data_IF_038242718778
#
_entry.id   IF_038242718778
#
_cell.length_a   1.000
_cell.length_b   1.000
_cell.length_c   1.000
_cell.angle_alpha   90.00
_cell.angle_beta   90.00
_cell.angle_gamma   90.00
#
_symmetry.space_group_name_H-M   'P 1'
#
loop_
_entity.id
_entity.type
_entity.pdbx_description
1 polymer ?
#
# COMPACT_ATOMS: atom_id res chain seq x y z
N UNK A 1 -5.53 13.09 -33.15
CA UNK A 1 -5.70 11.85 -31.66
C UNK A 1 -6.94 12.18 -30.96
N UNK A 2 -7.68 11.12 -31.76
CA UNK A 2 -9.16 11.20 -31.89
C UNK A 2 -9.07 10.58 -30.16
N UNK A 3 -9.88 11.31 -29.54
CA UNK A 3 -10.62 10.93 -28.39
C UNK A 3 -11.30 9.87 -28.38
N UNK A 4 -10.70 8.63 -28.01
CA UNK A 4 -11.68 7.19 -28.30
C UNK A 4 -13.12 7.53 -27.79
N UNK A 5 -14.09 7.37 -28.75
CA UNK A 5 -15.49 7.48 -28.08
C UNK A 5 -15.92 6.88 -27.68
N UNK A 6 -15.91 6.63 -25.73
CA UNK A 6 -16.92 5.45 -25.28
C UNK A 6 -17.54 4.80 -25.46
N UNK A 7 -18.65 3.63 -25.44
CA UNK A 7 -19.79 3.37 -25.96
C UNK A 7 -20.90 3.28 -24.56
N UNK A 8 -21.79 3.47 -24.09
CA UNK A 8 -22.73 2.61 -23.41
C UNK A 8 -23.06 1.41 -23.48
N UNK A 9 -22.37 0.92 -23.16
CA UNK A 9 -22.49 -1.16 -22.85
C UNK A 9 -24.06 -1.63 -23.19
N UNK A 10 -24.78 -0.82 -22.72
CA UNK A 10 -26.65 -1.20 -22.01
C UNK A 10 -27.48 -0.40 -23.49
N UNK A 11 -26.73 0.70 -24.19
CA UNK A 11 -27.99 1.62 -25.44
C UNK A 11 -27.04 1.77 -26.85
N UNK A 12 -25.68 1.47 -26.44
CA UNK A 12 -24.74 1.88 -27.79
C UNK A 12 -24.70 3.23 -27.80
N UNK A 13 -25.19 4.01 -26.66
CA UNK A 13 -24.46 5.58 -27.01
C UNK A 13 -23.61 6.38 -26.29
N UNK A 14 -22.73 7.14 -27.37
CA UNK A 14 -21.68 7.69 -26.50
C UNK A 14 -21.67 8.20 -25.59
N UNK A 15 -20.18 7.77 -24.28
CA UNK A 15 -20.25 8.25 -23.45
C UNK A 15 -19.31 9.44 -22.91
N UNK A 16 -19.15 9.69 -22.18
CA UNK A 16 -17.66 10.63 -21.67
C UNK A 16 -17.29 9.79 -20.88
N UNK A 17 -15.88 9.55 -20.60
CA UNK A 17 -15.07 8.68 -19.56
C UNK A 17 -15.38 9.59 -17.81
N UNK A 18 -15.69 10.66 -17.73
CA UNK A 18 -15.76 11.14 -16.32
C UNK A 18 -17.54 10.94 -16.24
N UNK A 19 -18.47 10.18 -16.83
CA UNK A 19 -19.94 10.20 -16.63
C UNK A 19 -19.86 9.18 -15.77
N UNK A 20 -20.43 9.16 -14.75
CA UNK A 20 -20.73 8.34 -14.15
C UNK A 20 -22.10 7.12 -14.26
N UNK A 21 -23.20 7.91 -14.80
CA UNK A 21 -24.37 7.48 -15.66
C UNK A 21 -24.63 7.91 -16.90
N UNK A 22 -25.28 7.31 -17.71
CA UNK A 22 -25.27 7.50 -19.38
C UNK A 22 -26.73 8.33 -19.58
N UNK A 23 -26.49 9.74 -20.21
CA UNK A 23 -27.33 10.59 -20.51
C UNK A 23 -28.20 10.31 -21.38
N UNK A 24 -28.13 8.60 -22.06
CA UNK A 24 -29.29 8.60 -22.69
C UNK A 24 -30.42 7.50 -22.10
N UNK A 25 -29.91 6.01 -21.58
CA UNK A 25 -30.45 5.59 -21.12
C UNK A 25 -30.40 5.25 -19.64
N UNK A 26 -30.03 6.11 -18.85
CA UNK A 26 -29.25 6.11 -17.34
C UNK A 26 -28.82 4.65 -16.81
N UNK A 27 -28.53 4.17 -17.60
CA UNK A 27 -27.49 3.15 -17.78
C UNK A 27 -25.91 3.49 -16.36
N UNK A 28 -26.28 2.72 -15.66
CA UNK A 28 -24.52 3.38 -14.66
C UNK A 28 -23.25 2.71 -15.65
N UNK A 29 -22.43 4.11 -16.02
CA UNK A 29 -20.74 3.62 -16.55
C UNK A 29 -19.64 4.31 -15.62
N UNK A 30 -20.04 3.82 -14.22
CA UNK A 30 -19.06 3.70 -13.50
C UNK A 30 -17.99 2.57 -13.93
N UNK A 31 -16.22 2.88 -13.88
CA UNK A 31 -15.76 1.81 -15.32
C UNK A 31 -15.24 0.79 -13.32
N UNK A 32 -15.32 -0.46 -14.09
CA UNK A 32 -14.70 -1.53 -13.57
C UNK A 32 -14.01 -2.21 -13.87
N UNK A 33 -12.24 -2.88 -13.99
CA UNK A 33 -11.15 -3.13 -14.57
C UNK A 33 -11.34 -4.81 -14.66
N UNK A 34 -11.19 -5.10 -16.34
CA UNK A 34 -11.67 -6.80 -16.17
C UNK A 34 -10.46 -7.23 -15.29
N UNK A 35 -10.86 -8.35 -14.77
CA UNK A 35 -9.83 -9.34 -13.89
C UNK A 35 -9.12 -10.05 -14.23
N UNK A 36 -9.04 -10.36 -15.90
CA UNK A 36 -8.14 -11.02 -16.28
C UNK A 36 -7.29 -9.80 -17.27
N UNK A 37 -7.49 -8.94 -17.91
CA UNK A 37 -6.88 -8.23 -19.48
C UNK A 37 -6.93 -6.71 -18.53
N UNK A 38 -7.47 -6.68 -17.63
CA UNK A 38 -7.47 -5.13 -16.80
C UNK A 38 -8.03 -3.76 -17.76
N UNK A 39 -8.60 -4.40 -18.96
CA UNK A 39 -9.35 -3.19 -19.85
C UNK A 39 -10.32 -2.43 -18.72
N UNK A 40 -10.79 -1.39 -18.67
CA UNK A 40 -11.83 -0.66 -18.43
C UNK A 40 -13.03 -1.36 -18.80
N UNK A 41 -14.03 -1.61 -17.80
CA UNK A 41 -14.99 -2.18 -18.55
C UNK A 41 -16.48 -1.40 -17.66
N UNK A 42 -17.33 -1.43 -18.19
CA UNK A 42 -18.57 -0.79 -17.26
C UNK A 42 -19.18 -1.79 -16.09
N UNK A 43 -19.25 -1.30 -15.14
CA UNK A 43 -19.66 -1.58 -13.94
C UNK A 43 -20.63 -2.71 -14.60
N UNK A 44 -21.90 -2.97 -14.97
CA UNK A 44 -23.22 -3.48 -15.55
C UNK A 44 -22.20 -4.35 -16.54
N UNK A 45 -21.25 -4.39 -17.65
CA UNK A 45 -20.92 -4.66 -18.26
C UNK A 45 -20.67 -6.63 -18.12
N UNK A 46 -21.21 -7.45 -18.62
CA UNK A 46 -21.43 -9.00 -18.54
C UNK A 46 -19.86 -9.77 -18.95
N UNK A 47 -18.91 -9.20 -19.75
CA UNK A 47 -18.04 -9.33 -20.57
C UNK A 47 -16.97 -8.33 -20.73
N UNK A 48 -15.89 -8.83 -20.42
CA UNK A 48 -14.53 -7.83 -20.88
C UNK A 48 -14.54 -7.64 -22.32
N UNK A 49 -14.62 -6.18 -23.02
CA UNK A 49 -14.43 -6.09 -24.18
C UNK A 49 -13.73 -5.75 -25.13
N UNK A 50 -12.05 -5.99 -24.61
CA UNK A 50 -10.87 -5.97 -25.12
C UNK A 50 -10.24 -7.82 -24.84
N UNK A 51 -10.82 -8.26 -24.03
CA UNK A 51 -10.22 -9.95 -23.70
C UNK A 51 -10.97 -11.20 -23.15
N UNK A 52 -12.35 -10.80 -24.04
CA UNK A 52 -13.90 -11.43 -23.47
C UNK A 52 -14.28 -12.20 -22.55
N UNK A 53 -13.20 -11.77 -21.28
CA UNK A 53 -13.25 -12.55 -19.89
C UNK A 53 -14.32 -12.14 -18.94
N UNK A 54 -15.35 -13.12 -18.05
CA UNK A 54 -16.56 -12.64 -17.62
C UNK A 54 -16.12 -11.47 -16.76
N UNK A 55 -17.47 -10.40 -16.66
CA UNK A 55 -16.97 -9.36 -15.67
C UNK A 55 -17.23 -10.13 -14.10
N UNK A 56 -16.34 -9.89 -12.71
CA UNK A 56 -16.73 -10.22 -11.76
C UNK A 56 -17.30 -9.14 -11.09
N UNK A 57 -18.93 -9.03 -10.93
CA UNK A 57 -18.63 -8.21 -10.15
C UNK A 57 -18.44 -8.45 -8.44
N UNK A 58 -17.56 -7.89 -7.70
CA UNK A 58 -17.18 -8.34 -6.22
C UNK A 58 -18.56 -8.52 -5.41
N UNK A 59 -18.74 -9.88 -5.32
CA UNK A 59 -19.82 -9.80 -4.38
C UNK A 59 -19.36 -10.38 -3.37
N UNK A 60 -18.26 -9.83 -2.16
CA UNK A 60 -18.50 -10.08 -0.89
C UNK A 60 -19.54 -10.75 -0.06
N UNK A 61 -19.28 -11.90 0.65
CA UNK A 61 -20.08 -11.95 1.77
C UNK A 61 -19.86 -11.00 3.04
N UNK A 62 -21.09 -10.96 3.94
CA UNK A 62 -20.71 -10.88 5.56
C UNK A 62 -19.39 -11.25 5.74
N UNK A 63 -18.68 -10.16 5.90
CA UNK A 63 -17.37 -10.58 7.21
C UNK A 63 -17.19 -10.17 8.35
N UNK A 64 -16.89 -11.05 9.38
CA UNK A 64 -16.54 -10.79 10.69
C UNK A 64 -15.85 -9.20 11.03
N UNK A 65 -15.04 -8.83 10.48
CA UNK A 65 -13.99 -7.67 10.69
C UNK A 65 -14.93 -5.95 10.38
N UNK A 66 -14.55 -5.62 11.46
CA UNK A 66 -15.73 -3.76 11.41
C UNK A 66 -14.26 -3.19 10.71
N UNK A 67 -15.15 -2.03 10.29
CA UNK A 67 -13.97 -1.17 9.19
C UNK A 67 -13.33 -0.26 10.77
N UNK A 68 -12.44 0.01 10.14
CA UNK A 68 -11.13 1.34 11.44
C UNK A 68 -11.96 2.29 11.37
N UNK A 69 -12.58 3.00 10.35
CA UNK A 69 -12.96 3.69 9.95
C UNK A 69 -14.07 4.38 10.13
N UNK A 70 -15.14 4.02 9.89
CA UNK A 70 -16.53 3.86 9.98
C UNK A 70 -17.64 2.76 11.06
N UNK A 71 -16.81 2.09 11.90
CA UNK A 71 -17.20 1.41 12.26
C UNK A 71 -18.48 0.19 11.75
N UNK A 72 -18.66 0.17 10.35
CA UNK A 72 -19.54 -0.80 9.62
C UNK A 72 -18.84 -2.23 9.59
N UNK A 73 -19.85 -3.51 9.55
CA UNK A 73 -19.18 -4.66 9.22
C UNK A 73 -18.83 -4.61 7.70
N UNK A 74 -17.33 -5.20 7.27
CA UNK A 74 -16.71 -5.04 6.61
C UNK A 74 -16.87 -6.55 5.13
N UNK A 75 -17.76 -6.57 4.29
CA UNK A 75 -17.72 -7.30 3.70
C UNK A 75 -16.19 -8.27 3.09
N UNK A 76 -16.06 -9.69 2.79
CA UNK A 76 -15.08 -10.94 2.71
C UNK A 76 -15.72 -10.70 0.86
N UNK A 77 -14.06 -10.98 0.59
CA UNK A 77 -14.36 -11.43 -1.23
C UNK A 77 -12.67 -12.03 -1.12
N UNK A 78 -12.63 -12.73 -2.45
CA UNK A 78 -11.09 -13.19 -2.96
C UNK A 78 -11.66 -12.42 -3.83
N UNK A 79 -10.00 -11.56 -4.94
CA UNK A 79 -9.56 -11.53 -6.50
C UNK A 79 -8.71 -12.16 -6.49
N UNK A 80 -8.72 -12.95 -7.60
CA UNK A 80 -7.43 -13.56 -7.81
C UNK A 80 -6.68 -14.39 -6.82
N UNK A 81 -7.33 -14.86 -5.85
CA UNK A 81 -6.63 -15.60 -5.22
C UNK A 81 -6.09 -14.85 -3.75
N UNK A 82 -6.15 -13.16 -4.09
CA UNK A 82 -6.09 -12.68 -2.61
C UNK A 82 -7.88 -12.71 -2.12
N UNK A 83 -7.71 -13.20 -0.54
CA UNK A 83 -8.82 -12.71 0.24
C UNK A 83 -8.73 -11.57 0.65
N UNK A 84 -9.69 -9.83 0.57
CA UNK A 84 -9.91 -9.20 0.80
C UNK A 84 -11.32 -8.60 1.86
N UNK A 85 -11.03 -7.95 2.64
CA UNK A 85 -12.36 -7.11 2.99
C UNK A 85 -12.60 -6.12 2.65
N UNK A 86 -13.59 -5.58 2.36
CA UNK A 86 -14.01 -4.04 1.96
C UNK A 86 -15.17 -3.79 2.34
N UNK A 87 -15.00 -2.28 2.94
CA UNK A 87 -16.17 -1.44 3.06
C UNK A 87 -16.72 -0.80 2.43
N UNK A 88 -18.38 -1.32 2.35
CA UNK A 88 -19.14 -0.29 1.70
C UNK A 88 -19.92 0.86 1.38
N UNK A 89 -19.31 1.62 2.64
CA UNK A 89 -19.58 2.55 3.09
C UNK A 89 -18.54 3.57 2.54
N UNK A 90 -16.92 3.34 3.50
CA UNK A 90 -16.10 4.28 2.84
C UNK A 90 -15.20 3.68 2.13
N UNK A 91 -15.20 2.87 1.13
CA UNK A 91 -14.72 1.61 0.44
C UNK A 91 -12.71 1.84 0.63
N UNK A 92 -12.55 1.71 1.70
CA UNK A 92 -11.62 1.07 2.72
C UNK A 92 -11.37 -0.75 2.52
N UNK A 93 -10.10 -0.72 2.33
CA UNK A 93 -9.85 -2.15 1.89
C UNK A 93 -8.81 -2.47 3.19
N UNK A 94 -9.36 -3.79 3.81
CA UNK A 94 -7.86 -4.13 4.66
C UNK A 94 -7.59 -5.85 4.04
N UNK A 95 -6.46 -5.71 4.13
CA UNK A 95 -5.37 -7.11 3.64
C UNK A 95 -4.59 -7.52 4.45
N UNK A 96 -4.74 -8.70 4.76
CA UNK A 96 -3.66 -9.21 5.83
C UNK A 96 -2.01 -9.31 5.02
N UNK A 97 -1.21 -9.06 5.96
CA UNK A 97 0.07 -9.43 5.60
C UNK A 97 0.65 -10.30 4.21
N UNK A 98 0.69 -11.78 4.30
CA UNK A 98 1.12 -12.41 3.25
C UNK A 98 0.13 -12.17 1.79
N UNK A 99 -1.24 -11.47 2.53
CA UNK A 99 -2.00 -11.47 0.77
C UNK A 99 -1.48 -9.76 0.33
N UNK A 100 -1.32 -8.95 0.96
CA UNK A 100 -0.40 -7.60 0.72
C UNK A 100 0.59 -7.57 -0.11
N UNK A 101 1.58 -8.62 0.83
CA UNK A 101 2.98 -9.11 0.13
C UNK A 101 2.83 -9.54 -1.07
N UNK A 102 1.56 -10.63 -1.51
CA UNK A 102 1.68 -11.40 -2.59
C UNK A 102 1.40 -10.18 -3.49
N UNK A 103 0.25 -9.29 -3.28
CA UNK A 103 -0.34 -8.23 -4.30
C UNK A 103 1.35 -7.24 -4.75
N UNK A 104 1.93 -7.06 -4.08
CA UNK A 104 2.94 -6.14 -4.29
C UNK A 104 4.19 -7.16 -4.94
N UNK A 105 4.14 -8.75 -5.10
CA UNK A 105 5.36 -9.31 -5.88
C UNK A 105 4.86 -9.62 -7.14
N UNK A 106 3.83 -10.12 -7.40
CA UNK A 106 2.82 -10.84 -8.51
C UNK A 106 2.00 -9.80 -9.18
N UNK A 107 2.39 -9.63 -10.68
CA UNK A 107 1.85 -8.82 -11.42
C UNK A 107 0.47 -9.27 -11.45
N UNK A 108 0.33 -10.45 -12.19
CA UNK A 108 -1.25 -11.18 -11.90
C UNK A 108 -2.09 -10.32 -11.13
N UNK A 109 -2.08 -10.25 -9.55
CA UNK A 109 -2.32 -10.07 -8.56
C UNK A 109 -2.26 -8.79 -8.01
N UNK A 110 -1.46 -8.18 -8.27
CA UNK A 110 -1.49 -6.47 -9.06
C UNK A 110 -2.60 -5.87 -9.77
N UNK A 111 -2.49 -6.70 -10.84
CA UNK A 111 -3.55 -6.26 -12.12
C UNK A 111 -5.08 -6.40 -11.64
N UNK A 112 -5.06 -8.08 -11.01
CA UNK A 112 -6.63 -8.74 -10.13
C UNK A 112 -6.70 -7.50 -9.30
N UNK A 113 -6.19 -6.57 -8.65
CA UNK A 113 -6.87 -6.26 -7.19
C UNK A 113 -7.01 -4.52 -7.74
N UNK A 114 -6.35 -4.14 -9.00
CA UNK A 114 -6.93 -2.86 -9.77
C UNK A 114 -7.62 -2.90 -10.62
N UNK A 115 -8.64 -4.27 -10.98
CA UNK A 115 -9.22 -4.73 -11.60
C UNK A 115 -10.75 -4.37 -10.78
N UNK A 116 -11.04 -4.29 -9.07
CA UNK A 116 -11.92 -4.13 -8.17
C UNK A 116 -12.42 -2.80 -9.09
N UNK A 117 -13.78 -2.76 -8.86
CA UNK A 117 -15.01 -1.46 -9.22
C UNK A 117 -14.39 -0.33 -8.67
N UNK A 118 -13.89 0.86 -9.06
CA UNK A 118 -13.46 1.70 -8.73
C UNK A 118 -14.89 2.51 -8.42
N UNK A 119 -15.37 3.01 -7.53
CA UNK A 119 -16.31 4.09 -6.86
C UNK A 119 -15.66 5.20 -7.49
N UNK A 120 -15.65 5.88 -9.00
CA UNK A 120 -14.96 7.01 -8.88
C UNK A 120 -16.01 8.05 -8.74
N UNK A 121 -15.66 8.76 -7.73
CA UNK A 121 -16.10 10.34 -7.40
C UNK A 121 -14.90 11.33 -6.80
N UNK A 122 -15.48 12.33 -7.76
CA UNK A 122 -14.14 13.04 -8.08
C UNK A 122 -13.55 13.18 -6.47
N UNK A 123 -12.26 13.90 -6.45
CA UNK A 123 -11.05 14.08 -5.95
C UNK A 123 -11.74 15.45 -5.08
N UNK A 124 -12.18 14.99 -3.88
CA UNK A 124 -12.31 16.09 -2.72
C UNK A 124 -11.40 16.75 -2.54
N UNK A 125 -11.16 17.93 -2.53
CA UNK A 125 -10.43 18.79 -1.68
C UNK A 125 -10.29 18.18 -0.40
N UNK A 126 -8.77 17.78 -0.28
CA UNK A 126 -8.42 17.19 1.45
C UNK A 126 -9.29 18.30 2.38
N UNK A 127 -10.01 17.69 3.36
CA UNK A 127 -10.04 18.37 4.01
C UNK A 127 -9.05 18.35 5.17
N UNK A 128 -8.70 19.41 6.25
CA UNK A 128 -8.20 18.94 7.33
C UNK A 128 -8.00 18.44 8.02
N UNK A 129 -7.72 16.66 7.59
CA UNK A 129 -7.32 15.50 8.61
C UNK A 129 -7.18 15.95 9.66
N UNK A 130 -7.61 15.52 10.99
CA UNK A 130 -7.39 15.21 12.29
C UNK A 130 -6.85 13.94 12.32
N UNK A 131 -5.63 14.28 12.57
CA UNK A 131 -5.33 12.71 12.47
C UNK A 131 -5.52 11.86 13.68
N UNK A 132 -6.22 10.89 13.26
CA UNK A 132 -6.48 9.52 14.16
C UNK A 132 -6.07 8.43 14.02
N UNK A 133 -5.64 8.14 14.89
CA UNK A 133 -4.96 6.33 15.02
C UNK A 133 -6.35 5.72 14.96
N UNK A 134 -6.20 4.00 14.09
CA UNK A 134 -7.16 3.87 13.94
C UNK A 134 -6.89 2.50 14.36
N UNK A 135 -7.70 1.91 15.11
CA UNK A 135 -7.84 0.38 15.30
C UNK A 135 -7.59 -0.57 15.04
N UNK A 136 -6.80 -2.26 14.97
CA UNK A 136 -6.23 -2.96 13.70
C UNK A 136 -8.19 -3.43 14.35
N UNK A 137 -8.77 -4.05 13.24
CA UNK A 137 -9.55 -5.07 13.12
C UNK A 137 -10.06 -6.60 13.58
N UNK A 138 -8.49 -6.72 13.87
CA UNK A 138 -8.43 -7.92 14.37
C UNK A 138 -7.53 -8.03 15.71
N UNK A 139 -6.89 -7.32 16.12
CA UNK A 139 -6.64 -6.83 17.73
C UNK A 139 -6.41 -5.54 18.23
N UNK A 140 -6.53 -5.54 19.47
CA UNK A 140 -6.88 -4.27 20.74
C UNK A 140 -5.77 -3.12 20.19
N UNK A 141 -4.64 -3.23 19.50
CA UNK A 141 -3.77 -2.48 19.23
C UNK A 141 -4.00 -1.46 17.48
N UNK A 142 -3.41 -0.36 18.06
CA UNK A 142 -3.73 1.27 17.04
C UNK A 142 -2.64 0.58 15.98
N UNK A 143 -3.00 0.89 14.47
CA UNK A 143 -2.05 0.83 13.56
C UNK A 143 -1.16 1.76 13.58
N UNK A 144 0.05 1.47 12.97
CA UNK A 144 0.81 2.24 12.58
C UNK A 144 0.67 2.94 11.31
N UNK A 145 0.60 4.58 11.16
CA UNK A 145 0.91 5.25 10.14
C UNK A 145 1.75 5.69 9.28
N UNK A 146 1.90 5.00 8.33
CA UNK A 146 3.00 4.91 7.41
C UNK A 146 3.30 4.99 5.97
N UNK A 147 4.22 5.84 5.84
CA UNK A 147 4.36 6.12 3.98
C UNK A 147 5.24 5.00 3.59
N UNK A 148 4.30 4.19 2.50
CA UNK A 148 4.58 3.22 1.98
C UNK A 148 5.79 3.28 1.25
N UNK A 149 6.61 2.19 1.41
CA UNK A 149 8.08 2.32 0.55
C UNK A 149 9.16 3.68 0.67
N UNK A 150 8.30 4.72 1.92
CA UNK A 150 8.99 5.65 2.11
C UNK A 150 9.06 6.64 1.53
N UNK A 151 9.03 6.67 0.23
CA UNK A 151 9.12 7.53 -1.09
C UNK A 151 7.82 7.44 -2.24
N UNK A 152 6.68 6.74 -1.98
CA UNK A 152 5.56 6.78 -2.97
C UNK A 152 4.47 7.95 -2.67
N UNK A 153 4.74 8.54 -1.23
CA UNK A 153 3.48 9.22 -0.92
C UNK A 153 2.26 9.11 -0.37
N UNK A 154 2.03 7.46 -0.70
CA UNK A 154 0.98 7.02 -0.26
C UNK A 154 1.10 6.77 1.27
N UNK A 155 0.03 7.48 2.25
CA UNK A 155 0.41 6.58 3.48
C UNK A 155 -0.97 5.78 4.00
N UNK A 156 -0.31 4.66 4.33
CA UNK A 156 -1.15 3.68 4.79
C UNK A 156 -1.01 2.73 6.52
N UNK A 157 -1.97 2.36 6.84
CA UNK A 157 -1.94 2.01 8.32
C UNK A 157 -1.82 0.71 8.48
N UNK A 158 -0.69 0.46 8.98
CA UNK A 158 -0.12 -0.95 9.08
C UNK A 158 -0.01 -1.45 10.80
N UNK A 159 -0.91 -2.76 11.11
CA UNK A 159 -1.25 -3.55 12.14
C UNK A 159 0.28 -4.24 12.21
N UNK A 160 1.46 -4.34 13.04
CA UNK A 160 2.44 -5.07 12.93
C UNK A 160 2.53 -6.79 12.87
N UNK A 161 1.36 -7.10 13.42
CA UNK A 161 0.52 -8.70 13.45
C UNK A 161 0.13 -8.81 12.15
N UNK A 162 -0.87 -8.25 12.16
CA UNK A 162 -2.14 -8.85 11.18
C UNK A 162 -2.05 -8.39 9.49
N UNK A 163 -2.22 -6.96 9.09
CA UNK A 163 -1.89 -6.49 8.45
C UNK A 163 -1.93 -5.01 8.03
N UNK A 164 -2.80 -4.81 6.67
CA UNK A 164 -2.86 -3.20 6.66
C UNK A 164 -4.16 -2.18 5.97
N UNK A 165 -4.02 -1.52 6.50
CA UNK A 165 -5.60 -0.82 5.81
C UNK A 165 -5.06 0.00 4.93
N UNK A 166 -5.94 0.00 3.62
CA UNK A 166 -5.89 1.10 3.09
C UNK A 166 -6.86 1.62 3.00
N UNK A 167 -6.80 3.12 2.75
CA UNK A 167 -7.92 4.51 2.52
C UNK A 167 -8.78 3.73 1.09
N UNK A 168 -9.66 4.66 0.86
CA UNK A 168 -10.44 5.19 -0.73
C UNK A 168 -9.03 5.16 -1.52
N UNK A 169 -8.99 4.57 -2.36
CA UNK A 169 -7.69 4.39 -3.94
C UNK A 169 -6.05 4.11 -3.20
N UNK A 170 -5.76 3.91 -1.33
CA UNK A 170 -4.67 4.08 -1.30
C UNK A 170 -3.53 2.78 -2.26
N UNK A 171 -4.15 1.44 -2.37
CA UNK A 171 -3.90 0.41 -2.28
C UNK A 171 -4.18 0.34 -4.13
N UNK A 172 -4.98 0.72 -5.41
CA UNK A 172 -4.97 1.15 -5.92
C UNK A 172 -3.44 2.26 -6.31
N UNK A 173 -3.15 3.22 -6.00
CA UNK A 173 -1.91 4.26 -5.73
C UNK A 173 -0.50 3.06 -5.37
N UNK A 174 -0.88 2.39 -4.49
CA UNK A 174 0.55 1.62 -4.17
C UNK A 174 0.67 0.37 -5.32
N UNK A 175 -0.28 -0.07 -6.09
CA UNK A 175 0.11 -0.97 -6.82
C UNK A 175 0.73 0.03 -8.33
N UNK A 176 0.03 1.29 -8.54
CA UNK A 176 0.12 2.02 -9.34
C UNK A 176 2.28 1.86 -9.59
N UNK A 177 2.59 2.64 -8.37
CA UNK A 177 3.46 3.04 -8.04
C UNK A 177 4.52 1.74 -7.74
N UNK A 178 4.53 0.75 -7.43
CA UNK A 178 5.12 -0.74 -7.80
C UNK A 178 5.26 -0.89 -8.94
N UNK A 179 4.54 -1.10 -10.29
CA UNK A 179 4.37 -1.08 -11.17
C UNK A 179 5.20 -0.16 -12.30
N UNK A 180 5.73 0.87 -11.36
CA UNK A 180 6.65 2.29 -11.97
C UNK A 180 7.65 1.98 -11.77
N UNK A 181 7.83 1.15 -11.00
CA UNK A 181 9.50 0.27 -10.65
C UNK A 181 9.67 1.05 -9.23
N UNK A 182 8.44 1.35 -8.36
CA UNK A 182 8.82 2.92 -7.20
C UNK A 182 9.76 1.72 -5.99
N UNK A 183 9.26 0.13 -6.09
CA UNK A 183 10.46 -0.63 -5.04
C UNK A 183 11.94 -0.24 -5.30
N UNK A 184 12.47 -0.63 -6.35
CA UNK A 184 13.28 -0.68 -6.89
C UNK A 184 14.06 0.76 -6.89
N UNK A 185 13.02 1.78 -6.78
CA UNK A 185 13.58 3.30 -6.76
C UNK A 185 14.08 3.70 -4.99
N UNK A 186 12.94 3.30 -4.26
CA UNK A 186 12.91 2.78 -2.67
C UNK A 186 14.16 2.37 -2.08
N UNK A 187 14.66 0.82 -2.68
CA UNK A 187 15.74 0.46 -1.81
C UNK A 187 17.11 1.26 -2.44
N UNK A 188 17.15 1.98 -3.40
CA UNK A 188 17.78 2.42 -4.02
C UNK A 188 18.45 4.13 -3.25
N UNK A 189 17.15 4.80 -2.92
CA UNK A 189 17.24 5.92 -1.96
C UNK A 189 17.97 5.18 -0.44
N UNK A 190 17.51 4.32 0.25
CA UNK A 190 17.40 3.37 1.53
C UNK A 190 19.40 3.54 1.43
N UNK A 191 19.64 2.56 0.42
CA UNK A 191 21.04 2.45 0.28
C UNK A 191 22.16 3.84 0.33
N UNK A 192 21.32 4.70 -0.55
CA UNK A 192 22.47 6.03 -0.51
C UNK A 192 22.21 7.01 1.34
N UNK A 193 20.80 6.61 1.66
CA UNK A 193 21.00 7.32 2.81
C UNK A 193 21.65 6.70 4.05
N UNK A 194 21.64 5.09 3.85
CA UNK A 194 22.80 4.48 4.71
C UNK A 194 23.65 4.85 4.62
N UNK A 195 24.30 4.91 3.05
CA UNK A 195 25.67 5.64 2.89
C UNK A 195 26.12 6.84 3.49
N UNK A 196 25.27 7.61 3.36
CA UNK A 196 25.39 8.99 4.25
C UNK A 196 25.91 9.14 5.77
N UNK A 197 24.54 8.11 6.35
CA UNK A 197 24.41 7.97 7.46
C UNK A 197 26.08 7.28 8.02
N UNK A 198 26.71 6.15 7.78
CA UNK A 198 27.87 5.96 7.87
C UNK A 198 29.23 6.72 7.00
N UNK A 199 28.86 7.92 6.42
CA UNK A 199 30.11 9.06 6.20
C UNK A 199 29.88 9.78 7.56
N UNK A 200 29.15 10.29 7.47
CA UNK A 200 28.43 10.97 8.58
C UNK A 200 29.12 10.80 10.13
N UNK A 201 29.01 9.28 9.85
CA UNK A 201 29.10 8.32 11.50
C UNK A 201 30.87 8.49 11.71
N UNK A 202 31.40 8.11 10.62
CA UNK A 202 33.25 8.46 10.68
C UNK A 202 33.41 9.36 10.40
N UNK A 203 32.61 10.43 10.28
CA UNK A 203 33.62 11.79 10.19
C UNK A 203 33.35 12.03 11.89
N UNK A 204 32.26 12.00 12.46
CA UNK A 204 32.42 12.49 13.70
C UNK A 204 33.07 11.64 14.83
N UNK A 205 33.84 10.33 14.37
CA UNK A 205 34.65 9.59 15.01
C UNK A 205 35.82 10.29 14.71
N UNK A 206 36.57 10.75 14.17
CA UNK A 206 37.89 11.01 13.13
C UNK A 206 37.48 12.78 13.53
N UNK A 207 36.68 13.17 14.05
CA UNK A 207 37.03 14.91 15.07
C UNK A 207 36.93 14.55 16.35
N UNK A 208 36.96 13.35 16.84
CA UNK A 208 37.17 13.66 18.39
C UNK A 208 38.76 13.13 19.00
N UNK A 209 39.22 14.15 19.45
CA UNK A 209 40.72 14.16 19.36
C UNK A 209 40.83 13.03 20.88
N UNK A 210 41.89 12.11 20.66
CA UNK A 210 41.89 11.57 22.01
C UNK A 210 42.71 12.23 23.01
N UNK A 211 41.40 12.93 24.26
CA UNK A 211 42.00 13.28 25.52
C UNK A 211 42.95 12.46 25.91
N UNK A 212 44.01 12.16 25.92
CA UNK A 212 45.11 11.44 26.64
C UNK A 212 45.49 11.73 27.75
N UNK A 213 44.23 11.81 28.99
CA UNK A 213 44.45 12.25 30.26
C UNK A 213 45.89 11.65 31.01
N UNK A 214 46.93 11.97 32.21
CA UNK A 214 48.58 11.23 31.67
C UNK A 214 47.96 10.51 32.99
N UNK A 215 47.65 8.79 33.00
CA UNK A 215 47.66 8.07 34.07
C UNK A 215 48.45 8.31 35.16
N UNK A 216 47.85 8.56 36.49
CA UNK A 216 48.56 8.99 37.72
C UNK A 216 48.50 7.01 38.17
N UNK A 217 49.47 6.63 39.19
CA UNK A 217 49.28 5.13 38.57
C UNK A 217 48.58 4.86 40.29
N UNK A 218 47.35 3.73 40.07
CA UNK A 218 47.35 2.83 41.52
C UNK A 218 46.07 2.72 41.62
N UNK A 219 45.25 1.75 40.43
CA UNK A 219 44.04 0.84 40.85
C UNK A 219 44.05 -0.50 40.21
N UNK A 220 44.16 -1.63 40.44
CA UNK A 220 44.54 -2.86 40.19
C UNK A 220 43.14 -3.24 39.20
N UNK A 221 43.26 -3.87 37.43
CA UNK A 221 42.61 -4.09 36.85
C UNK A 221 40.79 -4.47 36.18
N UNK A 222 40.87 -3.92 36.24
CA UNK A 222 39.41 -3.98 35.33
C UNK A 222 39.87 -4.14 33.66
N UNK A 223 40.73 -5.28 33.03
CA UNK A 223 40.65 -5.11 32.07
C UNK A 223 39.23 -5.68 31.33
N UNK A 224 38.57 -4.92 30.39
CA UNK A 224 37.71 -5.07 29.56
C UNK A 224 37.73 -4.32 28.36
N UNK A 225 38.97 -4.06 27.91
CA UNK A 225 39.56 -4.18 26.15
C UNK A 225 38.58 -4.78 25.72
N UNK A 226 38.11 -4.16 24.69
CA UNK A 226 37.86 -4.25 23.17
C UNK A 226 36.87 -5.59 22.67
N UNK A 227 35.53 -5.99 24.28
CA UNK A 227 35.06 -7.05 23.67
C UNK A 227 33.62 -6.68 23.39
N UNK A 228 32.95 -5.46 22.89
CA UNK A 228 32.24 -5.46 22.28
C UNK A 228 32.24 -4.46 21.08
N UNK A 229 32.98 -4.29 20.20
CA UNK A 229 32.90 -4.63 18.76
C UNK A 229 31.95 -5.61 18.33
N UNK A 230 31.19 -6.51 19.01
CA UNK A 230 30.68 -7.11 19.24
C UNK A 230 29.07 -7.14 18.88
N UNK A 231 28.62 -5.86 19.64
CA UNK A 231 27.53 -5.34 18.91
C UNK A 231 27.21 -4.28 17.93
N UNK A 232 28.71 -3.93 17.36
CA UNK A 232 28.41 -3.03 16.05
C UNK A 232 28.01 -4.39 14.69
N UNK A 233 28.00 -5.37 14.86
CA UNK A 233 27.94 -6.16 13.34
C UNK A 233 26.74 -7.37 13.54
N UNK A 234 26.12 -7.61 14.60
CA UNK A 234 24.49 -7.93 15.07
C UNK A 234 23.36 -7.50 14.38
N UNK A 235 23.72 -5.78 14.66
CA UNK A 235 22.69 -5.21 14.21
C UNK A 235 22.58 -5.04 12.36
N UNK A 236 23.55 -5.26 12.52
CA UNK A 236 23.61 -5.23 10.66
C UNK A 236 23.26 -5.94 9.47
N UNK A 237 22.68 -7.47 10.03
CA UNK A 237 22.16 -8.44 9.00
C UNK A 237 21.08 -9.16 9.27
N UNK A 238 20.36 -8.49 10.18
CA UNK A 238 18.91 -9.10 10.47
C UNK A 238 17.58 -8.66 9.82
N UNK A 239 17.61 -7.44 9.21
CA UNK A 239 16.35 -6.41 8.74
C UNK A 239 16.45 -6.01 7.65
N UNK A 240 16.87 -7.01 7.04
CA UNK A 240 17.12 -6.88 5.18
C UNK A 240 15.56 -7.64 3.96
N UNK A 241 14.87 -7.95 5.34
CA UNK A 241 13.41 -9.13 4.58
C UNK A 241 12.48 -9.60 5.75
N UNK A 242 11.51 -8.10 5.54
CA UNK A 242 10.38 -8.95 5.82
C UNK A 242 8.94 -7.53 5.29
N UNK A 243 8.79 -7.53 4.49
CA UNK A 243 7.94 -7.10 3.52
C UNK A 243 6.89 -7.98 3.18
#
# INVERSE_FOLDING_TARGET
MDAESLHCPSCGAPARSDASTCSHCGGVLATVACPKCFHLMFRDSKFCSSCGALAVAWRGEPGNLSCPECEQSMLKGEVASCLLHHCAKCYGIWLDKETFARVCRDADQQSAVLGLPQLMGAESAAPEVEIRYRKCPQCPERMNRVNFARCSGVVVDVCRTHGTWFDRQELHRIIQFVQRGGLEKSRALELENLEHERRRASQALGDSPPSYTPMCGGCPTADLAEIVVYTAVRAAAAILTDW
#
